data_IF_160590168891
#
_entry.id   IF_160590168891
#
_cell.length_a   1.000
_cell.length_b   1.000
_cell.length_c   1.000
_cell.angle_alpha   90.00
_cell.angle_beta   90.00
_cell.angle_gamma   90.00
#
_symmetry.space_group_name_H-M   'P 1'
#
loop_
_entity.id
_entity.type
_entity.pdbx_description
1 polymer ?
#
# COMPACT_ATOMS: atom_id res chain seq x y z
N UNK A 1 20.01 -11.10 15.90
CA UNK A 1 18.26 -11.20 15.33
C UNK A 1 17.24 -11.53 16.66
N UNK A 2 16.83 -10.43 17.39
CA UNK A 2 16.14 -10.76 18.23
C UNK A 2 14.41 -10.66 17.68
N UNK A 3 14.33 -12.09 17.55
CA UNK A 3 12.75 -12.14 17.38
C UNK A 3 11.67 -11.38 18.89
N UNK A 4 11.94 -10.49 19.01
CA UNK A 4 11.37 -9.62 20.63
C UNK A 4 9.71 -9.59 20.21
N UNK A 5 9.03 -10.63 21.14
CA UNK A 5 7.56 -10.10 21.46
C UNK A 5 6.71 -11.23 19.98
N UNK A 6 7.24 -11.30 18.72
CA UNK A 6 6.59 -11.40 17.41
C UNK A 6 6.58 -13.29 17.47
N UNK A 7 5.87 -13.90 17.56
CA UNK A 7 6.10 -14.90 16.53
C UNK A 7 5.28 -15.02 15.30
N UNK A 8 6.91 -15.08 14.23
CA UNK A 8 6.51 -15.02 13.09
C UNK A 8 6.38 -16.99 12.20
N UNK A 9 4.97 -16.70 11.91
CA UNK A 9 4.92 -18.48 11.15
C UNK A 9 5.57 -18.62 9.72
N UNK A 10 6.40 -17.56 9.53
CA UNK A 10 6.66 -17.69 7.96
C UNK A 10 8.31 -15.99 7.82
N UNK A 11 8.88 -16.25 7.30
CA UNK A 11 9.91 -15.17 6.69
C UNK A 11 10.42 -15.51 5.97
N UNK A 12 10.55 -14.25 4.90
CA UNK A 12 11.13 -14.04 4.02
C UNK A 12 12.20 -12.88 3.39
N UNK A 13 12.70 -12.54 2.81
CA UNK A 13 13.70 -11.36 2.79
C UNK A 13 14.01 -11.03 1.03
N UNK A 14 14.58 -9.80 0.72
CA UNK A 14 14.75 -9.43 -0.45
C UNK A 14 15.59 -8.07 -0.27
N UNK A 15 16.10 -8.27 -1.60
CA UNK A 15 17.31 -6.81 -1.90
C UNK A 15 16.31 -5.96 -2.86
N UNK A 16 16.14 -4.96 -2.43
CA UNK A 16 15.56 -3.77 -3.00
C UNK A 16 16.39 -2.12 -2.79
N UNK A 17 16.39 -1.51 -3.68
CA UNK A 17 16.65 -0.52 -3.23
C UNK A 17 18.14 -0.27 -2.87
N UNK A 18 18.99 -1.37 -3.05
CA UNK A 18 20.71 -1.37 -2.18
C UNK A 18 20.67 -1.56 -0.64
N UNK A 19 18.87 -2.21 -0.11
CA UNK A 19 18.96 -2.43 1.11
C UNK A 19 18.81 -3.72 1.11
N UNK A 20 18.70 -4.29 2.19
CA UNK A 20 18.29 -5.68 2.48
C UNK A 20 16.95 -5.55 3.75
N UNK A 21 15.58 -5.98 2.83
CA UNK A 21 14.58 -6.11 3.86
C UNK A 21 13.94 -7.24 4.28
N UNK A 22 13.57 -7.63 5.66
CA UNK A 22 13.18 -8.94 6.05
C UNK A 22 11.69 -8.70 6.58
N UNK A 23 10.89 -9.58 5.76
CA UNK A 23 9.93 -10.22 6.11
C UNK A 23 9.16 -10.96 7.35
N UNK A 24 8.28 -10.96 7.83
CA UNK A 24 7.87 -11.43 9.19
C UNK A 24 6.12 -11.88 8.73
N UNK A 25 5.34 -12.81 8.93
CA UNK A 25 4.03 -13.31 8.81
C UNK A 25 3.77 -13.57 10.22
N UNK A 26 3.03 -12.96 11.20
CA UNK A 26 2.24 -13.56 12.13
C UNK A 26 1.38 -14.50 12.13
N UNK A 27 0.93 -15.47 13.10
CA UNK A 27 -0.11 -16.57 12.90
C UNK A 27 -1.30 -15.58 13.01
N UNK A 28 -1.80 -14.43 12.83
CA UNK A 28 -3.36 -14.44 12.78
C UNK A 28 -2.81 -12.97 10.95
N UNK A 29 -1.67 -13.64 10.66
CA UNK A 29 -2.12 -13.24 9.02
C UNK A 29 -1.38 -11.29 8.76
N UNK A 30 -0.67 -10.62 10.14
CA UNK A 30 -0.10 -9.61 9.32
C UNK A 30 1.35 -9.92 9.19
N UNK A 31 1.46 -8.79 8.84
CA UNK A 31 2.83 -8.87 7.74
C UNK A 31 3.37 -7.50 8.45
N UNK A 32 4.70 -7.72 8.89
CA UNK A 32 5.67 -6.90 9.64
C UNK A 32 7.12 -7.26 8.91
N UNK A 33 7.54 -5.70 8.76
CA UNK A 33 9.24 -5.72 7.98
C UNK A 33 10.22 -5.35 9.45
N UNK A 34 11.45 -5.77 8.47
CA UNK A 34 12.55 -4.56 9.06
C UNK A 34 13.64 -4.57 7.87
N UNK A 35 14.48 -3.34 8.05
CA UNK A 35 15.00 -3.35 7.17
C UNK A 35 16.70 -3.00 7.55
N UNK A 36 17.53 -4.02 6.99
CA UNK A 36 19.03 -4.02 7.31
C UNK A 36 19.53 -2.65 7.91
N UNK A 37 20.30 -2.57 8.94
CA UNK A 37 20.82 -1.43 8.58
C UNK A 37 21.96 -1.55 7.72
N UNK A 38 22.34 -0.28 6.99
CA UNK A 38 23.65 -0.87 5.31
C UNK A 38 23.64 0.72 5.11
N UNK A 39 25.05 1.60 5.74
CA UNK A 39 25.62 2.38 5.13
C UNK A 39 25.77 3.55 6.27
N UNK A 40 26.54 4.78 5.24
CA UNK A 40 27.33 5.47 6.12
C UNK A 40 25.57 6.56 7.05
N UNK A 41 24.99 6.93 6.56
CA UNK A 41 23.58 7.29 6.58
C UNK A 41 22.97 6.94 8.00
N UNK A 42 22.83 5.33 8.39
CA UNK A 42 22.09 5.01 9.41
C UNK A 42 23.25 4.68 10.59
N UNK A 43 24.56 4.86 10.30
CA UNK A 43 25.43 4.55 11.48
C UNK A 43 25.94 5.66 12.07
N UNK A 44 25.76 7.02 11.03
CA UNK A 44 26.54 8.47 11.70
C UNK A 44 25.41 9.31 12.31
N UNK A 45 23.99 8.87 12.58
CA UNK A 45 23.69 9.32 13.13
C UNK A 45 22.53 8.45 14.37
N UNK A 46 23.38 7.21 14.97
CA UNK A 46 23.49 6.93 16.26
C UNK A 46 24.69 5.93 16.63
N UNK A 47 25.36 6.67 17.09
CA UNK A 47 26.75 6.11 17.59
C UNK A 47 27.10 4.54 18.48
N UNK A 48 26.19 4.41 18.79
CA UNK A 48 25.42 3.13 19.85
C UNK A 48 25.01 1.90 18.98
N UNK A 49 24.98 1.80 17.87
CA UNK A 49 24.26 0.95 17.20
C UNK A 49 24.97 -0.05 16.60
N UNK A 50 24.92 -1.30 16.50
CA UNK A 50 25.63 -2.31 15.54
C UNK A 50 25.51 -2.20 14.26
N UNK A 51 26.56 -1.31 13.19
CA UNK A 51 26.11 -1.33 11.88
C UNK A 51 25.44 -2.48 11.23
N UNK A 52 25.92 -3.87 11.76
CA UNK A 52 25.58 -4.94 11.23
C UNK A 52 23.92 -5.89 11.48
N UNK A 53 23.04 -4.71 12.45
CA UNK A 53 22.10 -5.15 13.07
C UNK A 53 20.84 -4.37 11.83
N UNK A 54 19.97 -4.96 12.62
CA UNK A 54 18.11 -4.62 11.87
C UNK A 54 17.36 -3.84 12.51
N UNK A 55 16.60 -3.10 12.06
CA UNK A 55 16.13 -1.84 12.41
C UNK A 55 14.84 -2.82 13.09
N UNK A 56 13.97 -2.40 14.65
CA UNK A 56 12.89 -2.59 15.13
C UNK A 56 11.69 -3.17 13.95
N UNK A 57 11.27 -4.14 14.25
CA UNK A 57 9.97 -4.46 12.84
C UNK A 57 9.05 -3.36 13.30
N UNK A 58 8.52 -3.35 11.99
CA UNK A 58 7.35 -2.24 12.06
C UNK A 58 6.12 -2.85 11.12
N UNK A 59 5.31 -2.65 11.41
CA UNK A 59 4.17 -3.13 11.04
C UNK A 59 3.81 -2.79 9.20
N UNK A 60 2.96 -3.28 8.08
CA UNK A 60 3.70 -3.39 6.30
C UNK A 60 1.68 -2.65 6.76
N UNK A 61 2.25 -1.32 6.43
CA UNK A 61 1.24 -0.13 5.95
C UNK A 61 -0.25 -0.60 4.74
N UNK A 62 -0.63 -1.51 4.94
CA UNK A 62 -1.88 -2.15 3.83
C UNK A 62 -3.33 -1.12 4.09
N UNK A 63 -3.58 -0.51 5.00
CA UNK A 63 -4.90 0.20 5.35
C UNK A 63 -4.61 0.94 4.64
N UNK A 64 -3.75 2.04 4.06
CA UNK A 64 -3.77 3.17 3.44
C UNK A 64 -4.14 3.44 2.13
N UNK A 65 -4.77 2.66 1.46
CA UNK A 65 -5.56 2.95 -0.13
C UNK A 65 -7.44 3.56 1.01
N UNK A 66 -7.67 4.59 0.13
CA UNK A 66 -8.64 4.96 -0.21
C UNK A 66 -9.19 4.39 -1.16
N UNK A 67 -11.03 4.71 -0.69
CA UNK A 67 -11.82 4.39 -1.67
C UNK A 67 -12.04 5.36 -2.85
N UNK A 68 -12.21 4.53 -3.91
CA UNK A 68 -12.13 6.03 -5.14
C UNK A 68 -13.25 4.94 -6.13
N UNK A 69 -14.50 6.00 -6.05
CA UNK A 69 -15.83 5.25 -6.93
C UNK A 69 -15.26 5.42 -8.82
N UNK A 70 -14.41 6.85 -8.99
CA UNK A 70 -13.89 6.66 -10.27
C UNK A 70 -13.11 5.14 -10.68
N UNK A 71 -12.83 4.43 -9.82
CA UNK A 71 -11.39 3.35 -9.53
C UNK A 71 -12.55 2.64 -10.32
N UNK A 72 -14.06 1.82 -9.15
CA UNK A 72 -14.66 1.09 -8.64
C UNK A 72 -15.58 1.07 -10.46
N UNK A 73 -15.82 2.14 -10.83
CA UNK A 73 -16.37 2.23 -12.13
C UNK A 73 -15.57 1.79 -13.36
N UNK A 74 -14.10 1.77 -13.46
CA UNK A 74 -13.45 1.96 -14.52
C UNK A 74 -13.13 0.56 -14.49
N UNK A 75 -13.05 0.12 -13.29
CA UNK A 75 -12.51 -2.05 -12.86
C UNK A 75 -14.10 -2.65 -12.97
N UNK A 76 -15.29 -2.25 -12.98
CA UNK A 76 -16.36 -2.67 -13.27
C UNK A 76 -16.59 -2.95 -15.07
N UNK A 77 -16.45 -1.75 -15.88
CA UNK A 77 -15.99 -2.08 -17.58
C UNK A 77 -15.18 -2.38 -17.99
N UNK A 78 -13.81 -2.08 -17.61
CA UNK A 78 -12.75 -2.90 -17.85
C UNK A 78 -12.25 -4.51 -17.74
N UNK A 79 -12.23 -4.48 -16.40
CA UNK A 79 -11.90 -5.42 -15.74
C UNK A 79 -12.98 -6.19 -14.95
N UNK A 80 -13.57 -6.49 -15.87
CA UNK A 80 -15.00 -7.80 -15.66
C UNK A 80 -15.10 -8.73 -17.43
N UNK A 81 -15.27 -9.72 -16.91
CA UNK A 81 -15.44 -10.72 -18.05
C UNK A 81 -16.88 -10.60 -18.58
N UNK A 82 -17.08 -11.15 -19.91
CA UNK A 82 -18.53 -11.19 -20.60
C UNK A 82 -19.55 -11.70 -19.71
N UNK A 83 -19.13 -12.44 -19.01
CA UNK A 83 -20.27 -13.18 -17.82
C UNK A 83 -20.41 -12.54 -16.49
N UNK A 84 -19.91 -11.70 -16.14
CA UNK A 84 -19.75 -10.44 -15.08
C UNK A 84 -18.86 -10.99 -14.07
N UNK A 85 -17.86 -12.06 -14.16
CA UNK A 85 -16.93 -11.71 -12.96
C UNK A 85 -15.66 -10.99 -12.75
N UNK A 86 -15.89 -10.63 -11.51
CA UNK A 86 -14.27 -9.63 -11.95
C UNK A 86 -13.30 -10.14 -11.98
N UNK A 87 -12.15 -9.89 -13.02
CA UNK A 87 -10.91 -10.38 -13.04
C UNK A 87 -9.54 -9.73 -12.34
N UNK A 88 -9.89 -8.48 -12.40
CA UNK A 88 -9.32 -7.53 -11.48
C UNK A 88 -9.98 -6.61 -10.58
N UNK A 89 -9.71 -5.76 -9.26
CA UNK A 89 -10.22 -5.19 -8.46
C UNK A 89 -9.27 -4.94 -7.07
N UNK A 90 -9.55 -3.37 -7.01
CA UNK A 90 -9.09 -2.69 -6.35
C UNK A 90 -9.53 -3.18 -5.05
N UNK A 91 -8.92 -3.07 -3.56
CA UNK A 91 -9.24 -3.50 -2.33
C UNK A 91 -9.09 -2.36 -1.63
N UNK A 92 -10.05 -1.70 -0.73
CA UNK A 92 -9.90 -0.94 0.77
C UNK A 92 -10.31 -1.36 1.62
N UNK A 93 -9.79 -0.22 2.36
CA UNK A 93 -10.33 -0.06 3.91
C UNK A 93 -9.41 -1.02 5.22
N UNK A 94 -9.67 -1.14 6.40
CA UNK A 94 -8.91 -2.23 7.37
C UNK A 94 -10.20 -2.66 7.88
N UNK A 95 -10.56 -3.98 6.37
CA UNK A 95 -10.86 -5.28 6.89
C UNK A 95 -9.92 -6.26 7.07
N UNK A 96 -10.56 -7.36 7.77
CA UNK A 96 -9.53 -8.36 7.99
C UNK A 96 -8.83 -8.74 6.98
N UNK A 97 -9.97 -9.26 5.75
CA UNK A 97 -9.41 -9.73 4.68
C UNK A 97 -8.25 -8.60 3.95
N UNK A 98 -7.72 -7.49 3.90
CA UNK A 98 -6.77 -6.84 3.65
C UNK A 98 -5.88 -6.21 4.50
N UNK A 99 -6.53 -5.90 6.03
CA UNK A 99 -4.93 -6.02 6.44
C UNK A 99 -4.28 -7.35 7.85
N UNK A 100 -4.98 -8.58 7.49
CA UNK A 100 -4.97 -9.82 8.26
C UNK A 100 -4.72 -10.49 7.21
N UNK A 101 -3.83 -9.87 6.04
CA UNK A 101 -3.86 -10.60 5.12
C UNK A 101 -3.74 -12.54 5.31
N UNK A 102 -2.62 -12.48 5.50
CA UNK A 102 -1.41 -13.86 4.83
C UNK A 102 -1.58 -15.28 5.81
N UNK A 103 -2.25 -15.68 4.95
CA UNK A 103 -2.34 -17.11 4.88
C UNK A 103 -1.41 -18.16 5.02
N UNK A 104 -0.76 -17.66 4.29
CA UNK A 104 0.42 -18.27 3.01
C UNK A 104 1.89 -17.35 3.41
N UNK A 105 3.25 -17.86 2.94
CA UNK A 105 4.05 -16.95 2.96
C UNK A 105 3.99 -16.37 1.83
N UNK A 106 4.54 -14.92 2.65
CA UNK A 106 3.95 -13.58 1.38
C UNK A 106 5.64 -13.99 -0.10
N UNK A 107 5.11 -13.72 -0.99
CA UNK A 107 5.95 -13.52 -2.16
C UNK A 107 6.62 -12.32 -2.32
N UNK A 108 7.47 -11.57 -2.23
CA UNK A 108 8.59 -10.75 -2.92
C UNK A 108 8.89 -10.34 -3.84
N UNK A 109 8.51 -8.93 -4.78
CA UNK A 109 9.04 -9.20 -6.38
C UNK A 109 9.88 -7.37 -5.81
N UNK A 110 11.32 -7.40 -6.49
CA UNK A 110 11.42 -6.25 -6.64
C UNK A 110 11.58 -5.61 -7.82
N UNK A 111 11.42 -4.84 -8.64
CA UNK A 111 11.21 -4.46 -9.66
C UNK A 111 10.59 -2.96 -10.36
N UNK A 112 11.69 -2.62 -11.15
CA UNK A 112 10.81 -0.84 -11.87
C UNK A 112 11.11 -0.04 -10.72
N UNK A 113 11.73 0.23 -9.38
CA UNK A 113 11.67 0.85 -8.29
C UNK A 113 10.53 0.84 -7.27
N UNK A 114 10.09 -0.51 -7.48
CA UNK A 114 9.38 -0.42 -6.30
C UNK A 114 8.94 -2.39 -5.68
N UNK A 115 8.65 -2.43 -4.55
CA UNK A 115 8.56 -3.68 -4.10
C UNK A 115 6.99 -3.82 -4.56
N UNK A 116 7.03 -5.29 -4.42
CA UNK A 116 5.64 -5.84 -4.97
C UNK A 116 5.30 -6.79 -3.46
N UNK A 117 4.86 -7.21 -2.53
CA UNK A 117 4.26 -7.96 -1.79
C UNK A 117 2.71 -8.69 -2.26
N UNK A 118 3.11 -9.78 -2.71
CA UNK A 118 1.87 -10.65 -2.94
C UNK A 118 1.52 -11.63 -1.48
N UNK A 119 0.47 -11.47 -1.76
CA UNK A 119 -0.20 -12.24 -0.39
C UNK A 119 -1.85 -13.42 -0.60
N UNK A 120 -1.82 -14.16 -0.08
CA UNK A 120 -3.12 -15.12 -0.31
C UNK A 120 -4.02 -14.49 0.60
N UNK A 121 -5.47 -14.31 0.26
CA UNK A 121 -6.02 -14.11 1.81
C UNK A 121 -6.79 -14.75 2.11
N UNK A 122 -7.51 -15.11 3.34
CA UNK A 122 -8.00 -15.80 3.84
C UNK A 122 -9.72 -16.21 2.88
N UNK A 123 -9.85 -15.87 2.38
CA UNK A 123 -11.12 -16.01 1.26
C UNK A 123 -9.96 -16.85 -0.26
N UNK A 124 -9.01 -16.71 0.07
CA UNK A 124 -8.56 -17.37 -1.59
C UNK A 124 -8.37 -17.01 -2.45
N UNK A 125 -7.84 -15.23 -2.55
CA UNK A 125 -7.76 -14.12 -3.44
C UNK A 125 -6.37 -13.93 -3.37
N UNK A 126 -5.87 -13.73 -4.62
CA UNK A 126 -4.30 -13.26 -4.59
C UNK A 126 -4.56 -12.05 -3.90
N UNK A 127 -4.20 -11.05 -3.64
CA UNK A 127 -3.69 -9.75 -2.80
C UNK A 127 -2.24 -9.38 -3.71
N UNK A 128 -1.88 -8.22 -3.75
CA UNK A 128 -0.67 -7.20 -3.98
C UNK A 128 -0.68 -5.93 -3.99
N UNK A 129 0.37 -5.46 -2.80
CA UNK A 129 0.64 -4.46 -2.43
C UNK A 129 1.85 -3.80 -2.89
N UNK A 130 1.61 -2.60 -3.49
CA UNK A 130 3.30 -1.91 -3.82
C UNK A 130 3.58 -0.96 -3.00
N UNK A 131 5.02 -1.11 -3.00
CA UNK A 131 5.68 -0.09 -2.04
C UNK A 131 6.81 0.41 -2.90
N UNK A 132 6.91 1.84 -2.31
CA UNK A 132 8.42 2.51 -2.61
C UNK A 132 9.03 2.81 -0.95
N UNK A 133 10.50 2.18 -0.80
CA UNK A 133 11.16 2.46 0.25
C UNK A 133 11.78 3.75 0.19
N UNK A 134 11.14 4.31 1.23
CA UNK A 134 12.08 5.86 1.87
C UNK A 134 13.53 5.73 1.93
N UNK A 135 14.64 5.78 1.30
CA UNK A 135 15.68 5.53 1.88
C UNK A 135 16.63 6.22 3.02
N UNK A 136 15.98 7.49 3.52
CA UNK A 136 16.43 7.94 4.70
C UNK A 136 15.07 7.54 6.11
N UNK A 137 14.43 6.88 5.61
CA UNK A 137 13.60 6.99 6.73
C UNK A 137 13.49 5.58 7.55
N UNK A 138 14.04 4.17 6.25
CA UNK A 138 13.91 2.89 6.01
C UNK A 138 12.24 2.38 5.90
N UNK A 139 11.23 3.11 5.45
CA UNK A 139 10.31 2.99 5.24
C UNK A 139 9.29 2.52 4.35
N UNK A 140 8.64 1.45 4.84
CA UNK A 140 7.82 1.29 2.92
C UNK A 140 6.80 2.06 3.18
N UNK A 141 6.51 3.00 1.96
CA UNK A 141 5.20 3.91 1.94
C UNK A 141 4.41 2.78 0.69
N UNK A 142 3.51 2.97 0.85
CA UNK A 142 2.39 2.42 -0.31
C UNK A 142 2.35 3.56 -1.23
N UNK A 143 2.73 3.01 -2.59
CA UNK A 143 2.78 3.57 -3.88
C UNK A 143 1.24 4.02 -3.95
N UNK A 144 1.12 4.99 -3.80
CA UNK A 144 -0.36 6.02 -3.81
C UNK A 144 -0.17 6.17 -5.32
N UNK A 145 -1.41 6.20 -5.95
CA UNK A 145 -1.91 6.05 -7.29
C UNK A 145 -2.06 8.16 -7.53
N UNK A 146 -1.51 8.55 -8.84
CA UNK A 146 -1.85 9.57 -9.27
C UNK A 146 -3.44 10.45 -8.90
N UNK A 147 -3.80 11.19 -8.41
CA UNK A 147 -5.27 11.09 -8.45
C UNK A 147 -5.60 12.93 -8.80
N UNK A 148 -6.64 13.17 -9.61
CA UNK A 148 -6.45 14.41 -9.57
C UNK A 148 -7.09 15.52 -8.40
N UNK A 149 -6.40 16.85 -8.35
CA UNK A 149 -5.96 17.43 -7.20
C UNK A 149 -7.19 17.62 -6.38
N UNK A 150 -8.39 18.46 -7.41
CA UNK A 150 -9.50 18.76 -6.95
C UNK A 150 -10.74 18.12 -6.42
N UNK A 151 -10.93 16.58 -7.45
CA UNK A 151 -12.00 15.38 -7.12
C UNK A 151 -11.38 14.72 -6.25
N UNK A 152 -9.87 14.04 -5.92
CA UNK A 152 -8.77 13.30 -5.22
C UNK A 152 -9.62 12.12 -6.09
N UNK A 153 -10.30 11.51 -7.33
CA UNK A 153 -9.99 10.66 -8.03
C UNK A 153 -9.47 10.34 -9.00
N UNK A 154 -8.77 9.01 -9.33
CA UNK A 154 -8.15 8.45 -10.42
C UNK A 154 -8.20 8.88 -11.60
N UNK A 155 -9.49 8.48 -12.54
CA UNK A 155 -9.91 8.65 -13.52
C UNK A 155 -10.77 9.64 -14.01
N UNK A 156 -11.64 10.63 -12.88
CA UNK A 156 -12.55 11.39 -13.10
C UNK A 156 -11.91 12.81 -12.60
N UNK A 157 -11.40 13.57 -13.19
CA UNK A 157 -11.57 15.21 -12.93
C UNK A 157 -12.77 15.62 -12.25
N UNK A 158 -12.56 17.10 -11.36
CA UNK A 158 -13.55 17.39 -10.96
C UNK A 158 -14.70 18.12 -12.16
N UNK A 159 -15.94 18.07 -11.94
CA UNK A 159 -16.27 18.85 -13.45
C UNK A 159 -15.80 20.37 -13.24
N UNK A 160 -15.39 20.56 -14.48
CA UNK A 160 -15.36 22.37 -14.39
C UNK A 160 -16.31 22.87 -14.17
N UNK A 161 -16.43 24.38 -13.25
CA UNK A 161 -17.33 25.36 -13.02
C UNK A 161 -17.95 25.60 -14.14
N UNK A 162 -18.97 25.29 -14.58
CA UNK A 162 -19.83 25.89 -15.84
C UNK A 162 -20.86 27.02 -15.05
N UNK A 163 -20.10 28.18 -15.28
CA UNK A 163 -21.34 29.29 -15.92
C UNK A 163 -22.70 29.23 -16.08
N UNK A 164 -23.73 28.80 -15.39
CA UNK A 164 -24.87 28.66 -16.64
C UNK A 164 -25.45 29.94 -16.65
N UNK A 165 -25.17 30.70 -18.06
CA UNK A 165 -25.33 31.54 -18.71
C UNK A 165 -26.64 32.22 -18.93
N UNK A 166 -27.76 31.18 -18.26
CA UNK A 166 -28.88 31.60 -18.96
C UNK A 166 -29.57 32.11 -16.98
N UNK A 167 -28.60 31.78 -16.10
CA UNK A 167 -29.12 32.38 -14.63
C UNK A 167 -28.06 32.89 -14.04
N UNK A 168 -26.68 32.88 -14.60
CA UNK A 168 -25.76 33.28 -13.69
C UNK A 168 -25.36 32.75 -12.27
N UNK A 169 -25.41 31.58 -12.01
CA UNK A 169 -25.38 30.50 -11.01
C UNK A 169 -24.23 29.78 -11.66
N UNK A 170 -23.07 29.21 -10.49
CA UNK A 170 -22.33 28.27 -10.70
C UNK A 170 -22.79 26.96 -10.45
N UNK A 171 -22.49 25.97 -11.62
CA UNK A 171 -23.06 24.68 -10.75
C UNK A 171 -22.25 23.94 -9.87
N UNK A 172 -22.40 23.22 -8.75
CA UNK A 172 -21.99 22.85 -7.82
C UNK A 172 -21.46 23.69 -6.67
N UNK A 173 -22.13 24.53 -6.40
CA UNK A 173 -22.00 25.04 -4.98
C UNK A 173 -22.77 24.38 -4.39
N UNK A 174 -22.66 23.46 -3.48
CA UNK A 174 -23.28 22.85 -2.31
C UNK A 174 -22.91 23.61 -0.96
N UNK A 175 -24.21 24.36 -0.84
CA UNK A 175 -24.51 24.99 0.50
C UNK A 175 -24.07 24.05 1.74
N UNK A 176 -23.22 23.93 2.94
CA UNK A 176 -23.54 23.46 3.64
C UNK A 176 -24.52 24.20 4.68
N UNK A 177 -25.70 23.33 4.89
CA UNK A 177 -26.60 23.90 5.95
C UNK A 177 -25.93 23.69 7.15
N UNK A 178 -25.64 24.91 8.25
CA UNK A 178 -25.35 25.07 9.03
C UNK A 178 -26.51 23.72 10.14
#
# INVERSE_FOLDING_TARGET
MHLQGQKFAHVNSIAHEGKILVFGTTADGKIYYTVKRSGFEDTALQDNQDPLSFEPWKLLPLDRSVLDQSVLDHEQGEFTDKDGNQLLRSRYGEVAETIESAVAPVQLVSGIGHLYVFRQSIGNKLLVNRFVLDGIKNELVPKLEVRFQRSRQKYLPAESMKIDKAEGKLNNITYYQD
#
